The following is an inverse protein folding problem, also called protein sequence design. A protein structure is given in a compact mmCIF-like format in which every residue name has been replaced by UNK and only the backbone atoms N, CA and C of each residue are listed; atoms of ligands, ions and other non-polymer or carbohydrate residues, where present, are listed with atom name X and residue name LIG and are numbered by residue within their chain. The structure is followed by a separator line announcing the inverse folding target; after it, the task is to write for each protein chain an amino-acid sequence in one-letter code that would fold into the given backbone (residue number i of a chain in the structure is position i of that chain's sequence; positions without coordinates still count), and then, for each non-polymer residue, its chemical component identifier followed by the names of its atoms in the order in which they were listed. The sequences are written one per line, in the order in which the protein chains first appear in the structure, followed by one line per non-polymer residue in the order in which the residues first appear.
data_IF_591783042617
#
_entry.id   IF_591783042617
#
_cell.length_a   1.000
_cell.length_b   1.000
_cell.length_c   1.000
_cell.angle_alpha   90.00
_cell.angle_beta   90.00
_cell.angle_gamma   90.00
#
_symmetry.space_group_name_H-M   'P 1'
#
loop_
_entity.id
_entity.type
_entity.pdbx_description
1 polymer ?
#
# COMPACT_ATOMS: atom_id res chain seq x y z
N UNK A 1 -16.69 6.85 -25.81
CA UNK A 1 -16.63 5.47 -25.01
C UNK A 1 -15.22 4.89 -24.11
N UNK A 2 -14.60 6.00 -23.76
CA UNK A 2 -13.90 5.79 -23.15
C UNK A 2 -13.81 6.06 -21.79
N UNK A 3 -14.57 6.62 -21.21
CA UNK A 3 -14.91 7.60 -19.70
C UNK A 3 -15.45 6.57 -19.26
N UNK A 4 -16.52 5.67 -19.33
CA UNK A 4 -16.45 4.54 -18.87
C UNK A 4 -16.17 3.74 -18.59
N UNK A 5 -14.89 3.02 -19.56
CA UNK A 5 -14.19 1.94 -19.24
C UNK A 5 -13.12 2.11 -18.46
N UNK A 6 -12.56 3.96 -18.75
CA UNK A 6 -11.79 4.26 -17.39
C UNK A 6 -12.27 4.28 -16.16
N UNK A 7 -13.32 4.37 -15.90
CA UNK A 7 -13.78 4.53 -14.48
C UNK A 7 -14.29 3.60 -14.08
N UNK A 8 -14.37 2.21 -15.14
CA UNK A 8 -14.47 0.85 -14.47
C UNK A 8 -13.38 0.44 -13.52
N UNK A 9 -12.21 0.44 -15.13
CA UNK A 9 -11.03 0.28 -14.35
C UNK A 9 -10.43 0.68 -13.14
N UNK A 10 -10.46 1.73 -12.77
CA UNK A 10 -10.12 2.65 -11.85
C UNK A 10 -11.19 2.04 -10.20
N UNK A 11 -12.11 1.84 -10.58
CA UNK A 11 -13.07 1.35 -9.93
C UNK A 11 -12.90 0.25 -9.39
N UNK A 12 -12.65 -0.93 -9.97
CA UNK A 12 -11.83 -2.60 -10.26
C UNK A 12 -10.67 -2.29 -9.08
N UNK A 13 -9.56 -1.79 -9.64
CA UNK A 13 -8.53 -1.43 -8.75
C UNK A 13 -8.62 -0.86 -7.18
N UNK A 14 -9.04 -0.31 -6.99
CA UNK A 14 -9.87 0.54 -5.80
C UNK A 14 -10.72 -0.81 -4.87
N UNK A 15 -11.49 -1.25 -5.62
CA UNK A 15 -11.91 -2.51 -4.78
C UNK A 15 -11.30 -3.77 -4.56
N UNK A 16 -10.16 -3.96 -5.22
CA UNK A 16 -9.15 -4.77 -5.16
C UNK A 16 -8.49 -4.69 -4.04
N UNK A 17 -8.08 -2.92 -4.17
CA UNK A 17 -7.12 -2.75 -2.62
C UNK A 17 -7.79 -2.76 -1.54
N UNK A 18 -8.88 -2.03 -1.53
CA UNK A 18 -10.34 -2.61 -0.07
C UNK A 18 -10.57 -3.99 0.42
N UNK A 19 -10.04 -4.89 -0.49
CA UNK A 19 -10.75 -6.06 -0.24
C UNK A 19 -9.27 -6.85 0.47
N UNK A 20 -8.14 -6.46 -0.39
CA UNK A 20 -6.91 -7.03 0.30
C UNK A 20 -6.74 -6.00 1.48
N UNK A 21 -6.99 -4.68 1.98
CA UNK A 21 -7.03 -4.42 2.89
C UNK A 21 -8.03 -4.85 4.30
N UNK A 22 -8.85 -5.26 3.92
CA UNK A 22 -10.01 -5.79 5.14
C UNK A 22 -9.55 -7.27 4.99
N UNK A 23 -8.94 -7.71 4.18
CA UNK A 23 -7.93 -9.56 4.34
C UNK A 23 -7.26 -9.59 5.70
N UNK A 24 -6.79 -8.26 5.67
CA UNK A 24 -5.10 -8.13 6.29
C UNK A 24 -5.84 -7.71 7.24
N UNK A 25 -6.77 -7.00 8.16
CA UNK A 25 -6.92 -6.37 9.22
C UNK A 25 -8.07 -7.67 9.95
N UNK A 26 -8.64 -8.62 9.13
CA UNK A 26 -9.74 -9.40 9.55
C UNK A 26 -9.54 -10.92 9.45
N UNK A 27 -9.26 -11.10 8.50
CA UNK A 27 -8.71 -12.91 8.35
C UNK A 27 -7.55 -13.42 9.39
N UNK A 28 -8.05 -14.85 9.76
CA UNK A 28 -7.39 -15.36 10.60
C UNK A 28 -5.78 -15.34 9.68
N UNK A 29 -4.88 -16.10 10.84
CA UNK A 29 -3.41 -16.21 10.39
C UNK A 29 -3.27 -17.28 9.27
N UNK A 30 -3.95 -18.09 8.84
CA UNK A 30 -3.74 -19.35 7.97
C UNK A 30 -4.39 -18.54 6.25
N UNK A 31 -5.61 -18.42 6.67
CA UNK A 31 -5.71 -17.10 5.59
C UNK A 31 -4.71 -16.59 5.06
N UNK A 32 -4.56 -15.47 6.14
CA UNK A 32 -3.42 -14.09 5.69
C UNK A 32 -2.34 -14.88 4.91
N UNK A 33 -1.60 -16.02 5.45
CA UNK A 33 -0.61 -16.64 4.85
C UNK A 33 -0.49 -17.37 3.30
N UNK A 34 -1.86 -17.85 3.12
CA UNK A 34 -2.63 -17.63 1.99
C UNK A 34 -2.51 -16.63 0.93
N UNK A 35 -3.31 -16.06 1.24
CA UNK A 35 -2.77 -14.71 0.48
C UNK A 35 -1.88 -14.01 0.57
N UNK A 36 -1.10 -14.09 1.58
CA UNK A 36 0.05 -13.58 1.47
C UNK A 36 1.02 -13.53 0.18
N UNK A 37 0.95 -15.37 0.44
CA UNK A 37 1.61 -16.42 -0.86
C UNK A 37 1.12 -15.93 -2.27
N UNK A 38 -0.17 -15.69 -2.49
CA UNK A 38 -0.62 -15.53 -3.99
C UNK A 38 -0.28 -14.18 -4.58
N UNK A 39 -0.86 -12.87 -3.27
CA UNK A 39 -0.50 -11.25 -3.99
C UNK A 39 0.81 -10.88 -3.56
N UNK A 40 1.42 -11.50 -2.50
CA UNK A 40 2.55 -10.40 -2.50
C UNK A 40 3.83 -10.40 -3.93
N UNK A 41 3.48 -11.38 -4.50
CA UNK A 41 4.09 -11.36 -6.01
C UNK A 41 3.42 -10.98 -7.00
N UNK A 42 2.33 -10.93 -6.84
CA UNK A 42 1.33 -10.28 -7.88
C UNK A 42 1.64 -8.51 -7.98
N UNK A 43 1.86 -8.05 -6.45
CA UNK A 43 2.14 -6.80 -5.97
C UNK A 43 3.61 -6.05 -6.65
N UNK A 44 4.36 -7.04 -6.20
CA UNK A 44 5.72 -7.16 -6.52
C UNK A 44 5.70 -7.05 -7.75
N UNK A 45 5.51 -7.83 -8.75
CA UNK A 45 5.39 -7.59 -10.01
C UNK A 45 4.74 -6.40 -10.57
N UNK A 46 3.16 -6.03 -10.25
CA UNK A 46 2.89 -4.86 -10.11
C UNK A 46 3.90 -3.09 -10.29
N UNK A 47 4.24 -3.65 -8.98
CA UNK A 47 5.40 -2.33 -8.88
C UNK A 47 6.79 -2.78 -9.55
N UNK A 48 7.25 -3.79 -9.71
CA UNK A 48 8.37 -3.42 -11.16
C UNK A 48 8.03 -2.85 -12.40
N UNK A 49 7.06 -3.70 -12.72
CA UNK A 49 6.64 -3.34 -13.90
C UNK A 49 6.01 -1.78 -14.30
N UNK A 50 5.39 -1.11 -13.34
CA UNK A 50 5.43 0.43 -12.89
C UNK A 50 6.63 1.04 -13.02
N UNK A 51 8.05 0.70 -11.88
CA UNK A 51 8.48 1.32 -11.94
C UNK A 51 9.82 1.66 -13.26
N UNK A 52 10.20 0.22 -13.83
CA UNK A 52 10.39 0.08 -15.32
C UNK A 52 10.57 1.29 -16.27
N UNK A 53 9.00 1.00 -16.05
CA UNK A 53 8.06 2.04 -17.15
C UNK A 53 8.44 3.77 -16.63
N UNK A 54 8.42 3.92 -15.11
CA UNK A 54 9.00 5.43 -14.86
C UNK A 54 10.80 5.58 -14.64
N UNK A 55 11.33 4.22 -15.06
CA UNK A 55 13.09 4.41 -15.18
C UNK A 55 13.60 5.88 -16.16
N UNK A 56 13.88 6.49 -15.79
CA UNK A 56 15.32 7.63 -16.27
C UNK A 56 15.07 7.34 -17.81
N UNK A 57 15.01 7.94 -18.49
CA UNK A 57 15.77 8.10 -19.81
C UNK A 57 17.36 8.40 -20.02
N UNK A 58 17.80 8.70 -20.81
CA UNK A 58 18.98 9.02 -21.13
C UNK A 58 19.79 10.78 -20.60
N UNK A 59 18.55 10.96 -20.85
CA UNK A 59 18.66 12.60 -20.11
C UNK A 59 18.35 12.99 -18.52
N UNK A 60 17.94 11.39 -17.75
CA UNK A 60 17.35 11.73 -16.60
C UNK A 60 16.00 11.87 -16.25
N UNK A 61 15.19 12.18 -17.36
CA UNK A 61 13.79 11.72 -17.07
C UNK A 61 13.17 11.04 -17.25
N UNK A 62 11.77 11.23 -16.31
CA UNK A 62 10.98 9.96 -17.30
C UNK A 62 9.86 10.21 -17.93
N UNK A 63 9.72 9.12 -18.73
CA UNK A 63 9.67 9.35 -20.24
C UNK A 63 7.89 9.34 -19.89
N UNK A 64 7.50 8.22 -19.02
CA UNK A 64 5.54 8.60 -18.69
C UNK A 64 5.40 9.47 -18.09
N UNK A 65 5.87 10.31 -17.73
CA UNK A 65 5.79 11.91 -16.54
C UNK A 65 5.95 12.81 -17.65
N UNK A 66 6.68 12.98 -18.51
CA UNK A 66 7.19 14.18 -19.31
C UNK A 66 6.17 14.27 -20.54
N UNK A 67 6.26 15.21 -20.99
CA UNK A 67 6.13 15.79 -21.95
C UNK A 67 6.62 16.49 -22.87
N UNK A 68 6.25 17.00 -24.07
CA UNK A 68 7.15 17.55 -25.17
C UNK A 68 7.31 18.83 -24.99
N UNK A 69 6.53 19.99 -24.03
CA UNK A 69 6.52 21.05 -23.51
C UNK A 69 7.06 20.70 -21.84
N UNK A 70 6.92 19.79 -21.05
CA UNK A 70 7.28 19.82 -19.88
C UNK A 70 7.96 18.12 -19.59
N UNK A 71 9.53 18.96 -19.46
CA UNK A 71 10.24 17.41 -18.93
C UNK A 71 10.33 17.29 -17.28
N UNK A 72 9.98 15.97 -17.21
CA UNK A 72 9.99 15.49 -15.61
C UNK A 72 11.04 14.69 -15.05
N UNK A 73 12.19 15.04 -14.13
CA UNK A 73 13.11 14.57 -14.23
C UNK A 73 12.58 13.66 -12.87
N UNK A 74 13.47 11.96 -13.07
CA UNK A 74 13.62 10.88 -11.94
C UNK A 74 14.16 11.96 -10.50
N UNK A 75 13.51 11.28 -9.49
CA UNK A 75 12.80 10.26 -9.19
C UNK A 75 11.15 11.18 -9.28
N UNK A 76 10.40 10.19 -10.14
CA UNK A 76 9.21 10.95 -10.51
C UNK A 76 8.27 10.59 -8.89
N UNK A 77 7.08 11.47 -9.63
CA UNK A 77 6.19 10.98 -8.01
C UNK A 77 5.87 9.71 -7.62
N UNK A 78 5.85 8.89 -8.98
CA UNK A 78 5.84 7.35 -8.47
C UNK A 78 7.31 6.49 -7.81
N UNK A 79 7.54 7.13 -8.22
CA UNK A 79 9.36 6.57 -7.62
C UNK A 79 9.51 6.80 -6.01
N UNK A 80 8.91 8.19 -5.96
CA UNK A 80 8.73 8.38 -4.35
C UNK A 80 7.70 7.98 -3.69
N UNK A 81 6.25 7.83 -4.25
CA UNK A 81 5.19 6.80 -3.44
C UNK A 81 5.89 5.27 -3.19
N UNK A 82 6.25 4.74 -4.28
CA UNK A 82 7.20 3.43 -3.98
C UNK A 82 8.29 3.33 -2.90
N UNK A 83 8.87 4.47 -2.61
CA UNK A 83 9.74 4.67 -1.82
C UNK A 83 9.17 4.73 -0.30
N UNK A 84 8.21 5.28 -0.54
CA UNK A 84 7.55 6.05 0.83
C UNK A 84 6.52 4.32 1.48
N UNK A 85 6.01 4.17 0.18
CA UNK A 85 5.31 2.55 0.55
C UNK A 85 5.81 1.10 1.02
N UNK A 86 6.79 1.26 0.13
CA UNK A 86 7.76 -0.45 -0.11
C UNK A 86 8.99 -0.01 1.22
N UNK A 87 9.45 1.11 1.04
CA UNK A 87 11.14 1.24 2.13
C UNK A 87 10.71 1.91 3.49
N UNK A 88 10.07 3.22 3.43
CA UNK A 88 9.67 3.86 4.86
C UNK A 88 8.40 3.11 5.58
N UNK A 89 7.75 2.54 4.86
CA UNK A 89 6.21 1.97 5.36
C UNK A 89 6.84 1.11 5.94
N UNK A 90 7.57 0.03 5.35
CA UNK A 90 8.13 -1.23 5.45
C UNK A 90 8.80 -1.41 6.97
N UNK A 91 9.43 -0.10 7.55
CA UNK A 91 10.11 -0.21 8.40
C UNK A 91 9.54 0.77 9.96
N UNK A 92 8.35 1.61 9.74
CA UNK A 92 7.78 1.71 10.86
C UNK A 92 6.84 0.51 11.63
N UNK A 93 7.36 0.02 12.71
CA UNK A 93 6.27 -0.53 13.64
C UNK A 93 4.66 -0.04 13.74
N UNK A 94 3.64 -0.77 13.31
CA UNK A 94 2.86 -0.46 13.60
C UNK A 94 2.31 -0.56 14.81
N UNK A 95 1.92 0.40 15.84
CA UNK A 95 2.04 0.20 17.14
C UNK A 95 0.40 -0.63 17.21
N UNK A 96 0.51 -1.75 17.98
CA UNK A 96 -0.34 -2.97 18.15
C UNK A 96 -1.45 -2.29 18.83
N UNK A 97 -2.72 -1.66 17.63
CA UNK A 97 -4.15 -1.08 18.39
C UNK A 97 -4.69 -2.22 19.39
N UNK A 98 -4.03 -2.91 19.95
CA UNK A 98 -5.05 -4.34 20.70
C UNK A 98 -4.51 -4.67 22.36
N UNK A 99 -3.39 -3.68 23.21
CA UNK A 99 -3.05 -3.54 24.02
C UNK A 99 -4.25 -1.96 24.68
N UNK A 100 -5.47 -1.98 24.82
CA UNK A 100 -6.09 -1.26 26.02
C UNK A 100 -5.71 -2.57 27.16
N UNK A 101 -4.87 -2.09 28.24
CA UNK A 101 -4.88 -3.16 29.39
C UNK A 101 -6.13 -2.61 29.98
N UNK A 102 -6.92 -3.93 29.69
CA UNK A 102 -7.75 -4.08 31.02
C UNK A 102 -7.26 -4.39 32.24
N UNK A 103 -8.03 -4.01 33.20
CA UNK A 103 -7.90 -3.75 35.09
C UNK A 103 -7.44 -2.72 35.53
N UNK A 104 -8.22 -1.84 35.70
CA UNK A 104 -7.48 -1.48 37.17
C UNK A 104 -8.95 -1.21 37.80
N UNK A 105 -9.58 -2.61 38.24
CA UNK A 105 -10.56 -2.70 39.17
C UNK A 105 -9.95 -2.28 40.32
N UNK A 106 -10.31 -1.56 41.31
CA UNK A 106 -9.97 -1.10 43.01
C UNK A 106 -10.35 -2.02 43.26
N UNK A 107 -9.85 -2.26 44.59
CA UNK A 107 -10.58 -3.48 45.57
C UNK A 107 -11.33 -2.13 46.68
N UNK A 108 -12.59 -2.38 46.94
CA UNK A 108 -13.56 -2.17 47.71
C UNK A 108 -12.75 -2.06 49.04
N UNK A 109 -12.15 -1.78 49.93
CA UNK A 109 -12.09 -1.84 51.41
C UNK A 109 -13.77 -2.45 52.20
N UNK A 110 -13.16 -3.50 53.16
CA UNK A 110 -14.89 -3.61 54.13
C UNK A 110 -14.36 -2.38 55.15
N UNK A 111 -15.58 -2.15 55.38
CA UNK A 111 -15.68 -1.39 56.94
C UNK A 111 -16.70 -1.99 57.82
N UNK A 112 -16.10 -1.26 59.22
CA UNK A 112 -16.36 -2.48 60.15
C UNK A 112 -17.67 -2.29 60.60
#
# INVERSE_FOLDING_TARGET
MDETLGQVLRDAVRERLDMLSELADRADATSLLSVARSELPRLTEGWRALLTAHEADEKGNCPECSSRWRPQKAPCSVWRSAHEHLVSGALAPRPARHLRPAHALRPVAPVP
#
